data_IF_272614450987
#
_entry.id   IF_272614450987
#
_cell.length_a   1.000
_cell.length_b   1.000
_cell.length_c   1.000
_cell.angle_alpha   90.00
_cell.angle_beta   90.00
_cell.angle_gamma   90.00
#
_symmetry.space_group_name_H-M   'P 1'
#
loop_
_entity.id
_entity.type
_entity.pdbx_description
1 polymer ?
#
# COMPACT_ATOMS: atom_id res chain seq x y z
N UNK A 1 -12.51 4.74 -13.04
CA UNK A 1 -12.84 5.85 -12.23
C UNK A 1 -12.96 5.60 -10.93
N UNK A 2 -11.88 5.03 -9.97
CA UNK A 2 -11.46 4.95 -8.26
C UNK A 2 -10.98 6.28 -8.17
N UNK A 3 -11.32 7.14 -7.31
CA UNK A 3 -10.72 8.19 -6.26
C UNK A 3 -9.91 7.08 -5.54
N UNK A 4 -8.59 8.65 -5.76
CA UNK A 4 -7.62 8.05 -4.92
C UNK A 4 -8.58 7.91 -3.44
N UNK A 5 -7.76 6.74 -2.47
CA UNK A 5 -7.80 6.90 -1.29
C UNK A 5 -7.90 8.35 -0.46
N UNK A 6 -8.90 8.76 0.65
CA UNK A 6 -8.33 10.19 1.33
C UNK A 6 -8.14 9.93 2.56
N UNK A 7 -6.87 10.73 3.34
CA UNK A 7 -6.36 10.21 4.29
C UNK A 7 -7.97 10.71 5.22
N UNK A 8 -7.71 10.32 6.63
CA UNK A 8 -8.94 10.19 7.57
C UNK A 8 -10.34 9.91 7.25
N UNK A 9 -10.68 9.58 6.31
CA UNK A 9 -11.99 8.92 5.49
C UNK A 9 -12.11 7.25 5.69
N UNK A 10 -12.96 6.70 6.46
CA UNK A 10 -13.87 5.88 6.12
C UNK A 10 -13.58 4.96 5.18
N UNK A 11 -12.77 3.77 4.85
CA UNK A 11 -12.61 3.40 3.36
C UNK A 11 -14.30 2.72 3.05
N UNK A 12 -14.74 3.05 2.07
CA UNK A 12 -15.63 2.23 1.55
C UNK A 12 -15.99 0.97 1.01
N UNK A 13 -14.30 0.37 1.03
CA UNK A 13 -14.64 -0.79 0.95
C UNK A 13 -13.25 -1.69 1.11
N UNK A 14 -12.90 -2.85 1.32
CA UNK A 14 -11.24 -3.93 1.72
C UNK A 14 -10.29 -3.11 0.64
N UNK A 15 -9.44 -2.52 1.14
CA UNK A 15 -8.49 -2.37 -0.26
C UNK A 15 -7.10 -3.53 0.54
N UNK A 16 -6.53 -4.56 -0.88
CA UNK A 16 -5.77 -5.13 -0.90
C UNK A 16 -4.84 -4.72 -1.89
N UNK A 17 -3.66 -5.36 -1.38
CA UNK A 17 -2.21 -4.87 -2.42
C UNK A 17 -1.97 -6.35 -2.33
N UNK A 18 -2.09 -6.35 -3.86
CA UNK A 18 -1.31 -7.81 -4.58
C UNK A 18 -0.22 -8.35 -4.54
N UNK A 19 0.46 -9.61 -4.72
CA UNK A 19 2.22 -9.50 -5.11
C UNK A 19 2.48 -8.85 -6.15
N UNK A 20 3.61 -8.45 -6.29
CA UNK A 20 3.85 -8.10 -7.44
C UNK A 20 5.09 -6.79 -7.76
N UNK A 21 5.85 -6.75 -8.58
CA UNK A 21 6.27 -5.16 -8.81
C UNK A 21 5.77 -4.04 -8.13
N UNK A 22 6.27 -2.99 -7.15
CA UNK A 22 5.71 -1.69 -6.95
C UNK A 22 6.49 -0.75 -7.91
N UNK A 23 7.62 -0.82 -8.55
CA UNK A 23 8.59 -0.20 -9.11
C UNK A 23 8.90 0.91 -8.42
N UNK A 24 9.10 0.63 -7.20
CA UNK A 24 9.41 1.96 -5.75
C UNK A 24 10.82 1.32 -5.91
N UNK A 25 11.72 2.71 -5.26
CA UNK A 25 12.94 2.55 -5.35
C UNK A 25 12.99 1.69 -3.86
N UNK A 26 14.11 0.93 -3.86
CA UNK A 26 14.35 0.14 -2.26
C UNK A 26 14.87 1.23 -1.00
N UNK A 27 14.93 2.05 -1.76
CA UNK A 27 15.18 3.34 -0.43
C UNK A 27 13.49 3.65 0.18
N UNK A 28 12.61 3.10 -0.17
CA UNK A 28 11.17 3.36 0.49
C UNK A 28 10.17 2.43 0.98
N UNK A 29 11.84 1.04 1.18
CA UNK A 29 10.97 0.18 1.91
C UNK A 29 10.22 0.23 3.42
N UNK A 30 11.31 1.42 3.88
CA UNK A 30 10.50 1.55 5.11
C UNK A 30 9.16 2.04 5.24
N UNK A 31 8.58 2.38 4.15
CA UNK A 31 7.16 2.62 3.84
C UNK A 31 6.14 1.20 4.06
N UNK A 32 6.76 0.34 3.45
CA UNK A 32 6.18 -0.57 3.49
C UNK A 32 6.24 -1.33 4.94
N UNK A 33 7.34 -1.17 5.35
CA UNK A 33 7.28 -2.18 6.88
C UNK A 33 6.40 -1.42 7.70
N UNK A 34 6.14 0.03 7.88
CA UNK A 34 5.60 0.80 8.68
C UNK A 34 4.17 0.58 8.45
N UNK A 35 3.58 0.11 7.27
CA UNK A 35 2.59 -0.22 7.09
C UNK A 35 2.36 -1.92 7.17
N UNK A 36 2.66 -2.46 7.48
CA UNK A 36 3.27 -4.25 7.46
C UNK A 36 3.03 -5.08 6.35
N UNK A 37 3.56 -4.49 5.60
CA UNK A 37 3.34 -4.89 4.26
C UNK A 37 4.99 -6.05 3.76
N UNK A 38 4.79 -7.08 3.76
CA UNK A 38 6.01 -7.88 3.67
C UNK A 38 6.33 -7.77 1.92
N UNK A 39 7.66 -6.86 1.62
CA UNK A 39 8.24 -6.36 0.85
C UNK A 39 9.67 -6.98 0.58
N UNK A 40 10.23 -7.40 -0.70
CA UNK A 40 11.21 -8.11 -1.01
C UNK A 40 12.34 -7.20 -1.60
N UNK A 41 13.62 -6.60 -1.86
CA UNK A 41 14.09 -5.64 -2.81
C UNK A 41 14.44 -6.69 -3.79
N UNK A 42 13.93 -6.70 -5.26
CA UNK A 42 14.35 -6.95 -6.15
C UNK A 42 14.90 -6.41 -7.49
N UNK A 43 16.00 -6.94 -7.96
CA UNK A 43 16.63 -6.18 -9.09
C UNK A 43 16.79 -4.54 -8.75
N UNK A 44 16.86 -4.41 -7.72
CA UNK A 44 16.86 -2.74 -7.35
C UNK A 44 15.50 -2.02 -7.11
N UNK A 45 14.19 -2.74 -7.21
CA UNK A 45 13.39 -2.62 -6.62
C UNK A 45 12.66 -3.14 -5.84
N UNK A 46 11.18 -2.43 -5.49
CA UNK A 46 10.66 -2.90 -4.24
C UNK A 46 9.53 -3.91 -4.70
N UNK A 47 9.46 -5.25 -4.37
CA UNK A 47 8.43 -6.13 -5.18
C UNK A 47 7.59 -6.78 -3.68
N UNK A 48 6.49 -6.62 -3.61
CA UNK A 48 5.45 -7.34 -2.97
C UNK A 48 5.74 -9.06 -2.89
N UNK A 49 5.82 -9.26 -2.00
CA UNK A 49 5.86 -11.45 -2.13
C UNK A 49 4.89 -11.83 -1.36
N UNK A 50 3.83 -11.31 -0.62
CA UNK A 50 2.52 -11.53 -0.42
C UNK A 50 1.06 -10.78 -0.28
N UNK A 51 0.27 -11.19 -1.16
CA UNK A 51 -1.10 -9.90 -0.70
C UNK A 51 -1.20 -10.21 0.89
N UNK A 52 -1.59 -8.59 1.10
CA UNK A 52 -1.49 -7.83 2.26
C UNK A 52 -2.98 -7.01 2.17
N UNK A 53 -4.14 -7.19 3.22
CA UNK A 53 -4.96 -6.69 3.16
C UNK A 53 -4.67 -5.52 4.19
N UNK A 54 -4.55 -4.04 3.29
CA UNK A 54 -4.08 -2.65 3.82
C UNK A 54 -5.05 -2.22 4.42
N UNK A 55 -6.52 -2.06 4.64
CA UNK A 55 -7.51 -1.58 5.14
C UNK A 55 -8.73 -2.22 4.42
N UNK A 56 -9.23 -2.53 5.69
CA UNK A 56 -10.79 -3.00 5.67
C UNK A 56 -11.66 -2.16 5.36
N UNK A 57 -13.06 -1.92 4.97
CA UNK A 57 -14.26 -1.89 4.99
C UNK A 57 -14.69 -1.31 6.19
N UNK A 58 -14.72 0.28 6.59
CA UNK A 58 -15.19 0.86 8.03
C UNK A 58 -14.07 1.40 8.97
N UNK A 59 -12.76 0.64 8.12
CA UNK A 59 -11.27 1.67 9.03
C UNK A 59 -11.27 2.77 8.16
N UNK A 60 -10.41 3.53 8.93
CA UNK A 60 -10.47 4.74 8.91
C UNK A 60 -9.20 4.55 7.70
N UNK A 61 -8.70 5.30 6.84
CA UNK A 61 -7.60 5.91 6.01
C UNK A 61 -6.39 6.44 6.65
N UNK A 62 -5.73 5.85 6.80
CA UNK A 62 -3.95 6.57 7.78
C UNK A 62 -3.35 7.26 6.23
N UNK A 63 -2.85 8.16 6.91
CA UNK A 63 -1.97 8.95 5.88
C UNK A 63 -0.92 7.58 4.94
N UNK A 64 -0.16 7.43 4.99
CA UNK A 64 0.66 6.32 4.59
C UNK A 64 -0.43 5.54 3.31
N UNK A 65 -2.06 5.03 4.32
CA UNK A 65 -2.26 4.12 3.08
C UNK A 65 -2.96 4.77 1.98
N UNK A 66 -3.04 6.28 2.33
CA UNK A 66 -3.43 6.86 1.71
C UNK A 66 -2.59 7.28 0.18
N UNK A 67 -1.76 7.48 0.56
CA UNK A 67 0.17 7.92 -0.12
C UNK A 67 0.08 6.65 -0.84
N UNK A 68 0.19 5.64 -0.70
CA UNK A 68 0.09 4.12 -1.44
C UNK A 68 -0.68 4.32 -2.41
N UNK A 69 -2.01 4.83 -2.15
CA UNK A 69 -3.11 4.89 -3.13
C UNK A 69 -3.28 5.64 -4.63
N UNK A 70 -2.68 7.23 -3.51
CA UNK A 70 -2.10 8.24 -4.65
C UNK A 70 -1.07 7.97 -5.37
N UNK A 71 -0.16 7.33 -5.37
CA UNK A 71 0.95 7.20 -6.07
C UNK A 71 0.97 5.98 -7.62
N UNK A 72 -0.46 5.28 -7.21
CA UNK A 72 -0.70 3.90 -8.24
C UNK A 72 -1.50 4.65 -9.51
#
# INVERSE_FOLDING_TARGET
VGAPARVGLVAPIDVVVPPGNTGLDPSQTSFFQVLNIPTKINKGTVEIITPVELIKKGDKVGSSEAALLAKG
#
